data_IF_186217871768
#
_entry.id   IF_186217871768
#
_cell.length_a   1.000
_cell.length_b   1.000
_cell.length_c   1.000
_cell.angle_alpha   90.00
_cell.angle_beta   90.00
_cell.angle_gamma   90.00
#
_symmetry.space_group_name_H-M   'P 1'
#
loop_
_entity.id
_entity.type
_entity.pdbx_description
1 polymer ?
#
# COMPACT_ATOMS: atom_id res chain seq x y z
N UNK A 1 -17.24 -0.08 5.20
CA UNK A 1 -15.98 0.96 4.30
C UNK A 1 -16.45 2.44 4.01
N UNK A 2 -17.53 1.87 3.13
CA UNK A 2 -18.17 3.25 2.77
C UNK A 2 -18.49 4.58 3.83
N UNK A 3 -19.31 4.57 4.93
CA UNK A 3 -19.23 4.93 6.17
C UNK A 3 -17.79 5.47 6.76
N UNK A 4 -16.62 4.50 6.37
CA UNK A 4 -15.39 5.49 6.88
C UNK A 4 -15.45 6.25 6.24
N UNK A 5 -15.05 6.16 4.49
CA UNK A 5 -14.67 6.40 3.96
C UNK A 5 -15.61 8.00 3.85
N UNK A 6 -16.56 8.02 3.87
CA UNK A 6 -17.20 9.54 3.46
C UNK A 6 -17.56 10.38 4.74
N UNK A 7 -17.02 9.82 6.40
CA UNK A 7 -16.51 10.31 7.32
C UNK A 7 -15.09 11.14 7.03
N UNK A 8 -14.43 10.41 6.63
CA UNK A 8 -13.03 10.47 6.42
C UNK A 8 -13.07 11.84 5.20
N UNK A 9 -13.64 11.60 4.30
CA UNK A 9 -13.80 12.93 3.60
C UNK A 9 -14.58 13.91 3.59
N UNK A 10 -15.30 13.65 4.83
CA UNK A 10 -16.22 15.41 5.66
C UNK A 10 -14.77 15.50 6.59
N UNK A 11 -14.39 14.72 7.27
CA UNK A 11 -13.21 15.39 7.67
C UNK A 11 -11.85 16.24 7.29
N UNK A 12 -11.86 15.98 6.27
CA UNK A 12 -10.52 16.11 4.94
C UNK A 12 -11.22 17.92 4.76
N UNK A 13 -12.29 18.33 3.97
CA UNK A 13 -13.04 18.93 3.93
C UNK A 13 -13.21 19.92 5.18
N UNK A 14 -13.45 19.82 6.49
CA UNK A 14 -12.91 20.49 7.65
C UNK A 14 -12.00 20.76 7.78
N UNK A 15 -10.56 19.96 7.79
CA UNK A 15 -9.47 20.25 8.30
C UNK A 15 -8.57 21.09 7.85
N UNK A 16 -8.10 22.57 8.42
CA UNK A 16 -7.40 23.42 7.65
C UNK A 16 -5.71 22.32 6.93
N UNK A 17 -5.07 23.57 6.32
CA UNK A 17 -3.81 22.70 5.86
C UNK A 17 -2.70 22.94 7.27
N UNK A 18 -1.89 21.61 7.05
CA UNK A 18 -0.76 21.79 7.59
C UNK A 18 0.09 22.50 8.04
N UNK A 19 0.25 23.55 8.89
CA UNK A 19 1.45 24.41 8.67
C UNK A 19 2.70 23.83 9.31
N UNK A 20 3.63 24.54 9.07
CA UNK A 20 5.06 23.78 8.87
C UNK A 20 5.90 24.10 8.13
N UNK A 21 7.15 23.43 7.95
CA UNK A 21 8.30 23.73 6.89
C UNK A 21 7.95 23.51 5.44
N UNK A 22 6.62 23.01 5.37
CA UNK A 22 6.19 22.66 3.66
C UNK A 22 5.29 23.17 3.33
N UNK A 23 4.77 24.73 4.08
CA UNK A 23 3.09 25.50 3.69
C UNK A 23 3.41 25.97 2.74
N UNK A 24 4.69 26.32 1.97
CA UNK A 24 4.73 27.26 0.98
C UNK A 24 4.46 25.82 -0.07
N UNK A 25 4.98 24.84 -0.15
CA UNK A 25 4.38 23.69 -1.14
C UNK A 25 3.70 23.43 -1.22
N UNK A 26 2.92 22.49 0.04
CA UNK A 26 1.53 22.26 0.07
C UNK A 26 0.98 23.15 -0.30
N UNK A 27 0.82 24.24 -0.18
CA UNK A 27 -0.45 25.48 -0.10
C UNK A 27 -0.85 25.76 -1.65
N UNK A 28 0.31 25.03 -2.38
CA UNK A 28 0.26 25.03 -3.95
C UNK A 28 -0.92 23.77 -4.64
N UNK A 29 -1.03 22.70 -3.92
CA UNK A 29 -1.75 21.66 -3.94
C UNK A 29 -3.03 21.80 -4.60
N UNK A 30 -2.97 22.11 -5.88
CA UNK A 30 -4.68 21.23 -6.48
C UNK A 30 -5.20 20.04 -5.88
N UNK A 31 -6.17 19.75 -4.76
CA UNK A 31 -6.66 18.93 -4.57
C UNK A 31 -7.73 18.29 -6.21
N UNK A 32 -8.26 19.12 -6.90
CA UNK A 32 -9.34 19.00 -8.04
C UNK A 32 -8.34 18.56 -9.31
N UNK A 33 -7.24 18.59 -9.36
CA UNK A 33 -6.01 18.15 -10.50
C UNK A 33 -5.06 17.00 -9.91
N UNK A 34 -6.20 16.29 -9.65
CA UNK A 34 -5.32 14.84 -8.56
C UNK A 34 -6.00 13.82 -9.36
N UNK A 35 -5.10 12.55 -10.04
CA UNK A 35 -5.64 11.29 -10.28
C UNK A 35 -5.98 10.82 -8.82
N UNK A 36 -7.15 10.40 -8.57
CA UNK A 36 -6.77 9.87 -6.89
C UNK A 36 -7.28 7.84 -7.09
N UNK A 37 -7.64 7.80 -8.75
CA UNK A 37 -7.54 6.08 -8.94
C UNK A 37 -7.02 5.84 -10.24
N UNK A 38 -6.55 5.52 -10.67
CA UNK A 38 -6.47 4.56 -11.72
C UNK A 38 -6.27 2.90 -11.88
N UNK A 39 -7.01 2.31 -12.59
CA UNK A 39 -7.18 0.58 -12.56
C UNK A 39 -6.37 0.30 -13.76
N UNK A 40 -5.17 0.10 -13.50
CA UNK A 40 -4.09 -0.43 -14.40
C UNK A 40 -4.20 -2.00 -15.18
N UNK A 41 -5.10 -2.39 -15.00
CA UNK A 41 -5.76 -4.01 -15.36
C UNK A 41 -7.11 -4.02 -14.93
N UNK A 42 -7.61 -5.04 -15.99
CA UNK A 42 -9.06 -5.91 -15.36
C UNK A 42 -8.52 -7.08 -14.50
N UNK A 43 -7.25 -7.41 -14.05
CA UNK A 43 -7.65 -8.42 -13.05
C UNK A 43 -6.34 -8.62 -12.64
N UNK A 44 -5.94 -8.89 -11.24
CA UNK A 44 -4.85 -9.29 -10.96
C UNK A 44 -4.41 -10.86 -11.30
N UNK A 45 -3.11 -10.83 -11.28
CA UNK A 45 -2.01 -11.88 -12.13
C UNK A 45 -1.70 -12.48 -10.54
N UNK A 46 -2.06 -14.26 -10.87
CA UNK A 46 -1.59 -15.17 -10.12
C UNK A 46 0.00 -15.91 -10.04
N UNK A 47 0.42 -15.50 -11.24
CA UNK A 47 1.82 -15.91 -11.67
C UNK A 47 2.44 -13.99 -12.50
N UNK A 48 3.82 -14.30 -12.56
CA UNK A 48 4.48 -13.22 -12.96
C UNK A 48 4.51 -12.88 -14.61
N UNK A 49 4.33 -14.04 -14.59
CA UNK A 49 3.89 -14.63 -16.24
C UNK A 49 3.09 -13.91 -17.03
N UNK A 50 1.74 -13.90 -16.15
CA UNK A 50 0.80 -13.32 -16.83
C UNK A 50 0.37 -11.57 -16.45
N UNK A 51 1.26 -11.45 -15.86
CA UNK A 51 1.75 -9.81 -15.74
C UNK A 51 1.92 -9.26 -16.92
N UNK A 52 0.99 -7.89 -17.69
CA UNK A 52 1.24 -7.43 -18.69
C UNK A 52 2.98 -7.15 -19.36
N UNK A 53 3.31 -7.13 -20.23
CA UNK A 53 4.80 -6.99 -20.40
C UNK A 53 5.21 -5.55 -20.11
N UNK A 54 4.22 -4.48 -20.03
CA UNK A 54 4.71 -2.95 -19.69
C UNK A 54 5.00 -2.53 -18.75
N UNK A 55 4.32 -3.12 -17.84
CA UNK A 55 4.26 -3.66 -15.83
C UNK A 55 5.66 -4.40 -16.11
N UNK A 56 5.76 -5.21 -16.57
CA UNK A 56 7.23 -6.29 -16.34
C UNK A 56 8.41 -5.63 -16.84
N UNK A 57 8.73 -5.01 -18.00
CA UNK A 57 9.71 -3.94 -18.25
C UNK A 57 9.94 -2.73 -17.25
N UNK A 58 8.66 -2.49 -16.51
CA UNK A 58 9.27 -1.29 -15.64
C UNK A 58 9.49 -2.05 -14.22
N UNK A 59 9.46 -2.76 -13.82
CA UNK A 59 10.06 -3.54 -12.72
C UNK A 59 11.22 -3.92 -12.95
N UNK A 60 11.62 -4.56 -14.24
CA UNK A 60 12.83 -4.90 -14.55
C UNK A 60 14.07 -3.43 -14.88
N UNK A 61 13.29 -2.25 -14.88
CA UNK A 61 14.37 -1.19 -15.25
C UNK A 61 14.55 -0.69 -14.02
N UNK A 62 13.83 -1.43 -13.20
CA UNK A 62 14.03 -0.31 -11.68
C UNK A 62 14.74 -1.53 -11.01
N UNK A 63 15.52 -2.82 -11.18
CA UNK A 63 15.98 -3.25 -11.19
C UNK A 63 16.27 -4.41 -9.92
N UNK A 64 14.79 -5.02 -10.19
CA UNK A 64 13.75 -5.83 -9.52
C UNK A 64 14.18 -7.13 -10.10
N UNK A 65 15.56 -8.06 -9.50
CA UNK A 65 15.33 -9.02 -10.02
C UNK A 65 14.69 -10.31 -9.67
N UNK A 66 14.29 -11.17 -10.79
CA UNK A 66 13.72 -12.34 -10.65
C UNK A 66 14.23 -13.72 -9.43
N UNK A 67 15.39 -12.76 -9.05
CA UNK A 67 16.01 -13.71 -8.07
C UNK A 67 15.48 -13.00 -6.60
N UNK A 68 15.30 -11.87 -6.42
CA UNK A 68 14.17 -11.51 -5.28
C UNK A 68 12.94 -12.04 -5.22
N UNK A 69 12.49 -12.48 -6.54
CA UNK A 69 10.90 -12.48 -6.35
C UNK A 69 11.07 -14.26 -6.10
N UNK A 70 12.43 -15.02 -5.87
CA UNK A 70 12.59 -16.55 -5.57
C UNK A 70 12.59 -16.59 -4.28
N UNK A 71 13.69 -15.87 -3.61
CA UNK A 71 14.04 -16.13 -1.86
C UNK A 71 12.90 -15.34 -0.92
N UNK A 72 12.36 -14.48 -1.46
CA UNK A 72 11.18 -13.79 -0.07
C UNK A 72 9.66 -14.63 0.40
N UNK A 73 9.51 -14.26 1.25
CA UNK A 73 8.45 -15.40 1.97
C UNK A 73 7.27 -15.03 1.17
N UNK A 74 7.01 -13.75 0.55
CA UNK A 74 6.05 -13.30 -0.26
C UNK A 74 6.19 -11.88 -1.01
N UNK A 75 5.61 -11.60 -2.16
CA UNK A 75 5.52 -10.61 -2.88
C UNK A 75 4.45 -10.17 -3.29
N UNK A 76 4.01 -9.00 -3.06
CA UNK A 76 3.01 -8.21 -4.08
C UNK A 76 4.06 -6.67 -4.39
N UNK A 77 2.85 -6.76 -5.45
CA UNK A 77 3.80 -5.94 -6.51
C UNK A 77 2.07 -4.47 -6.96
N UNK A 78 2.01 -3.51 -6.86
CA UNK A 78 1.26 -2.80 -6.87
C UNK A 78 1.35 -1.66 -7.95
N UNK A 79 0.68 -1.60 -8.74
CA UNK A 79 0.74 -0.84 -10.07
C UNK A 79 0.05 0.28 -10.16
N UNK A 80 0.07 1.88 -10.10
CA UNK A 80 -1.13 2.74 -10.31
C UNK A 80 -1.60 2.34 -8.64
N UNK A 81 -2.90 2.16 -8.71
CA UNK A 81 -4.02 2.38 -7.37
C UNK A 81 -4.52 0.37 -7.19
N UNK A 82 -4.13 -0.26 -7.91
CA UNK A 82 -4.66 -1.69 -7.51
C UNK A 82 -3.18 -2.95 -7.44
N UNK A 83 -3.56 -3.48 -6.90
CA UNK A 83 -1.96 -4.71 -6.53
C UNK A 83 -2.19 -5.62 -8.25
N UNK A 84 -1.46 -5.86 -8.71
CA UNK A 84 -1.27 -6.54 -10.39
C UNK A 84 -0.65 -7.70 -10.06
N UNK A 85 -0.08 -7.92 -9.22
CA UNK A 85 0.32 -9.30 -8.79
C UNK A 85 1.08 -9.44 -7.36
N UNK A 86 0.53 -10.77 -6.75
CA UNK A 86 0.58 -11.05 -5.25
C UNK A 86 1.07 -12.73 -5.88
N UNK A 87 2.29 -13.32 -4.84
CA UNK A 87 2.36 -14.44 -4.22
C UNK A 87 3.03 -14.24 -2.72
N UNK A 88 2.34 -15.38 -1.74
CA UNK A 88 2.58 -15.89 -0.95
C UNK A 88 3.11 -17.38 -0.99
N UNK A 89 4.30 -17.76 0.28
CA UNK A 89 4.85 -18.52 0.45
C UNK A 89 3.35 -19.98 1.10
N UNK A 90 3.79 -20.85 0.46
CA UNK A 90 2.73 -22.52 0.79
C UNK A 90 2.78 -22.70 2.24
N UNK A 91 4.28 -22.49 2.87
CA UNK A 91 4.82 -22.82 4.28
C UNK A 91 4.12 -21.56 5.10
N UNK A 92 3.55 -20.65 5.02
CA UNK A 92 3.40 -19.35 5.52
C UNK A 92 1.96 -19.67 5.79
N UNK A 93 1.43 -20.11 4.57
CA UNK A 93 0.01 -20.04 4.53
C UNK A 93 -0.16 -21.17 5.41
N UNK A 94 0.24 -22.48 5.65
CA UNK A 94 -0.23 -23.51 6.39
C UNK A 94 0.29 -23.38 7.60
N UNK A 95 1.08 -22.19 8.15
CA UNK A 95 1.08 -21.21 9.53
C UNK A 95 -0.19 -20.56 10.05
N UNK A 96 -1.11 -20.21 8.72
CA UNK A 96 -1.73 -19.00 9.05
C UNK A 96 -1.33 -17.77 9.05
N UNK A 97 -0.48 -17.20 8.14
CA UNK A 97 0.20 -16.24 8.23
C UNK A 97 -0.64 -15.48 6.67
N UNK A 98 -1.12 -14.71 6.94
CA UNK A 98 -2.01 -13.57 5.75
C UNK A 98 -0.85 -12.65 5.18
N UNK A 99 -1.05 -12.75 3.47
CA UNK A 99 -0.33 -11.70 2.53
C UNK A 99 -0.80 -11.59 2.05
N UNK A 100 -1.57 -10.15 1.64
CA UNK A 100 -2.54 -10.07 0.73
C UNK A 100 -2.44 -8.28 0.81
N UNK A 101 -3.32 -8.58 -0.89
CA UNK A 101 -4.09 -6.56 -1.10
C UNK A 101 -4.82 -6.04 0.18
N UNK A 102 -4.68 -4.86 0.61
CA UNK A 102 -6.01 -4.66 1.76
C UNK A 102 -7.38 -4.82 0.63
N UNK A 103 -7.87 -4.45 -0.56
CA UNK A 103 -9.07 -4.61 -1.14
C UNK A 103 -9.72 -6.29 -0.79
N UNK A 104 -8.93 -7.09 -1.07
CA UNK A 104 -8.91 -8.65 -0.75
C UNK A 104 -9.08 -8.49 1.24
N UNK A 105 -8.02 -8.41 1.83
CA UNK A 105 -8.80 -8.08 3.36
C UNK A 105 -9.38 -7.43 4.12
N UNK A 106 -10.36 -6.39 3.03
CA UNK A 106 -11.73 -6.07 3.33
C UNK A 106 -12.40 -7.15 2.92
N UNK A 107 -12.84 -7.58 1.69
CA UNK A 107 -13.50 -9.01 1.78
C UNK A 107 -13.54 -10.28 2.25
N UNK A 108 -12.04 -10.40 2.56
CA UNK A 108 -11.94 -12.21 2.94
C UNK A 108 -11.83 -12.11 4.66
N UNK A 109 -11.57 -10.78 5.00
CA UNK A 109 -10.56 -10.97 6.71
C UNK A 109 -11.64 -9.59 7.70
N UNK A 110 -13.01 -9.13 7.02
CA UNK A 110 -13.37 -7.86 7.42
C UNK A 110 -13.31 -7.99 8.93
N UNK A 111 -13.93 -8.99 10.14
CA UNK A 111 -13.41 -8.78 11.34
C UNK A 111 -11.96 -7.74 11.50
N UNK A 112 -11.11 -8.71 11.13
CA UNK A 112 -9.95 -8.01 11.51
C UNK A 112 -9.40 -6.76 11.04
N UNK A 113 -9.60 -6.26 9.61
CA UNK A 113 -10.08 -4.68 8.76
C UNK A 113 -10.64 -3.95 9.90
N UNK A 114 -11.72 -4.43 10.00
CA UNK A 114 -13.01 -3.49 11.11
C UNK A 114 -12.40 -3.10 12.49
N UNK A 115 -11.63 -4.05 13.13
CA UNK A 115 -10.89 -3.80 14.08
C UNK A 115 -9.73 -2.83 14.34
N UNK A 116 -8.79 -3.11 12.93
CA UNK A 116 -8.02 -2.38 13.09
C UNK A 116 -7.07 -1.09 12.80
N UNK A 117 -8.23 -1.26 11.35
CA UNK A 117 -7.88 -0.39 10.73
C UNK A 117 -8.07 1.19 10.59
N UNK A 118 -7.38 1.83 10.52
CA UNK A 118 -7.24 3.06 10.70
C UNK A 118 -7.10 3.97 12.68
N UNK A 119 -6.63 2.79 13.27
CA UNK A 119 -6.50 2.85 14.31
C UNK A 119 -5.67 3.70 15.41
N UNK A 120 -4.22 3.30 13.92
CA UNK A 120 -2.59 3.40 14.51
C UNK A 120 -2.76 5.06 13.50
N UNK A 121 -3.07 5.45 12.53
CA UNK A 121 -2.81 6.54 12.02
C UNK A 121 -4.31 6.90 11.60
N UNK A 122 -5.34 7.49 12.72
CA UNK A 122 -7.36 7.77 12.22
C UNK A 122 -7.46 9.01 11.26
N UNK A 123 -8.39 8.69 10.79
CA UNK A 123 -8.74 9.60 10.14
C UNK A 123 -8.71 10.93 10.10
N UNK A 124 -8.60 11.66 11.63
CA UNK A 124 -8.80 12.57 12.47
C UNK A 124 -7.70 13.26 12.89
N UNK A 125 -6.21 12.68 12.74
CA UNK A 125 -4.84 13.30 12.44
C UNK A 125 -4.67 14.51 11.98
N UNK A 126 -4.62 14.16 10.61
CA UNK A 126 -4.66 15.53 9.81
C UNK A 126 -5.41 15.76 8.77
N UNK A 127 -5.09 16.41 7.90
CA UNK A 127 -5.43 16.69 6.64
C UNK A 127 -5.44 15.91 5.55
N UNK A 128 -4.40 14.94 5.45
CA UNK A 128 -3.27 14.55 4.50
C UNK A 128 -4.10 12.91 5.13
N UNK A 129 -3.95 12.49 6.08
CA UNK A 129 -4.86 11.23 7.00
C UNK A 129 -6.25 11.28 6.55
N UNK A 130 -6.60 12.38 6.98
CA UNK A 130 -8.27 12.53 6.44
C UNK A 130 -8.54 11.78 4.82
N UNK A 131 -7.57 12.79 3.99
CA UNK A 131 -7.60 12.32 2.63
C UNK A 131 -7.12 10.82 1.99
N UNK A 132 -6.29 10.12 2.68
CA UNK A 132 -5.77 8.99 2.48
C UNK A 132 -7.02 8.16 2.94
N UNK A 133 -7.52 8.46 4.50
CA UNK A 133 -8.52 7.50 4.47
C UNK A 133 -10.35 7.63 3.79
N UNK A 134 -10.01 8.33 3.00
CA UNK A 134 -11.25 8.69 2.35
C UNK A 134 -11.05 7.81 1.00
N UNK A 135 -9.71 8.13 0.31
CA UNK A 135 -9.71 7.76 -1.26
C UNK A 135 -8.72 6.31 -1.48
N UNK A 136 -8.46 5.53 -0.44
CA UNK A 136 -7.14 4.48 -0.32
C UNK A 136 -7.75 3.84 -1.24
N UNK A 137 -6.56 3.40 -2.18
CA UNK A 137 -6.67 1.73 -3.02
C UNK A 137 -5.54 1.31 -2.61
N UNK A 138 -5.30 -0.22 -2.70
CA UNK A 138 -4.56 -0.94 -2.50
C UNK A 138 -3.70 -0.94 -1.18
N UNK A 139 -2.38 -1.20 -1.34
CA UNK A 139 -1.93 -1.26 -0.25
C UNK A 139 -1.64 -2.51 0.46
N UNK A 140 -0.79 -3.25 1.34
CA UNK A 140 -0.65 -4.47 1.79
C UNK A 140 -1.40 -4.95 3.33
N UNK A 141 -2.42 -5.85 3.25
CA UNK A 141 -2.31 -6.38 4.72
C UNK A 141 -1.32 -7.90 4.78
N UNK A 142 -0.89 -8.18 6.16
CA UNK A 142 -0.18 -8.64 6.43
C UNK A 142 -0.55 -9.00 8.42
N UNK A 143 -0.78 -10.70 8.54
CA UNK A 143 -1.51 -11.02 9.24
C UNK A 143 -0.12 -11.97 9.96
N UNK A 144 0.43 -11.95 11.38
CA UNK A 144 1.33 -13.37 11.55
C UNK A 144 0.51 -13.56 12.59
N UNK A 145 -0.20 -14.88 12.91
CA UNK A 145 -0.28 -15.31 14.19
C UNK A 145 -0.19 -15.18 15.41
N UNK A 146 -0.22 -15.72 16.39
CA UNK A 146 0.35 -15.97 17.88
C UNK A 146 1.30 -16.77 17.50
N UNK A 147 2.91 -16.48 17.95
CA UNK A 147 3.57 -17.42 18.16
C UNK A 147 4.43 -17.87 17.18
N UNK A 148 3.84 -17.43 16.13
CA UNK A 148 4.36 -17.87 14.76
C UNK A 148 5.81 -16.60 14.39
N UNK A 149 6.73 -17.20 14.03
CA UNK A 149 8.28 -16.59 13.39
C UNK A 149 8.63 -16.78 11.89
N UNK A 150 8.22 -15.49 11.17
CA UNK A 150 8.41 -15.18 9.71
C UNK A 150 9.56 -14.98 10.04
N UNK A 151 11.06 -15.73 8.89
CA UNK A 151 12.30 -15.82 8.94
C UNK A 151 12.71 -14.55 7.85
N UNK A 152 11.77 -14.93 6.60
CA UNK A 152 12.53 -14.00 5.05
C UNK A 152 11.42 -12.83 5.39
N UNK A 153 11.94 -12.64 4.86
CA UNK A 153 11.22 -10.69 4.83
C UNK A 153 10.08 -11.09 3.82
N UNK A 154 8.69 -10.29 3.90
CA UNK A 154 7.38 -9.95 3.43
C UNK A 154 7.78 -8.76 2.26
N UNK A 155 7.88 -8.47 1.06
CA UNK A 155 7.59 -7.63 0.27
C UNK A 155 6.96 -6.59 -0.92
N UNK A 156 7.06 -5.47 -0.27
CA UNK A 156 5.73 -4.97 -1.67
C UNK A 156 6.33 -4.00 -2.42
N UNK A 157 6.16 -4.00 -3.53
CA UNK A 157 6.18 -2.88 -4.31
C UNK A 157 5.27 -2.16 -4.92
N UNK A 158 5.42 -0.70 -4.64
CA UNK A 158 4.68 0.30 -4.89
C UNK A 158 5.31 1.29 -6.13
N UNK A 159 4.65 1.52 -7.82
CA UNK A 159 5.04 2.25 -8.60
C UNK A 159 4.07 2.84 -8.70
N UNK A 160 4.18 4.29 -8.97
CA UNK A 160 3.32 5.48 -9.52
C UNK A 160 3.68 5.66 -10.92
N UNK A 161 3.34 5.75 -12.33
CA UNK A 161 3.80 6.29 -13.19
C UNK A 161 2.98 7.52 -14.42
N UNK A 162 1.61 7.26 -13.51
CA UNK A 162 0.63 8.52 -14.27
C UNK A 162 0.69 9.97 -13.74
N UNK A 163 1.20 10.47 -14.55
CA UNK A 163 0.99 12.31 -14.34
C UNK A 163 -0.10 12.76 -13.63
N UNK A 164 0.19 13.47 -12.83
CA UNK A 164 -0.46 14.21 -11.47
C UNK A 164 -1.71 13.32 -10.25
N UNK A 165 -1.00 11.71 -10.31
CA UNK A 165 -1.47 10.71 -9.87
C UNK A 165 -1.34 10.90 -8.47
N UNK A 166 -1.95 11.02 -7.44
CA UNK A 166 -1.35 10.50 -6.10
C UNK A 166 -1.62 8.61 -5.88
N UNK A 167 -0.52 8.82 -5.07
CA UNK A 167 -0.97 7.19 -4.25
C UNK A 167 -1.46 7.27 -3.05
N UNK A 168 -2.12 6.47 -2.77
CA UNK A 168 -3.21 6.33 -1.42
C UNK A 168 -3.36 5.10 -1.54
N UNK A 169 -2.57 4.63 -0.72
CA UNK A 169 -2.46 3.06 -0.08
C UNK A 169 -2.36 3.38 1.07
N UNK A 170 -2.94 2.14 1.71
CA UNK A 170 -3.00 1.81 2.73
C UNK A 170 -1.98 0.53 3.43
N UNK A 171 -1.25 0.45 4.05
CA UNK A 171 -0.78 -0.68 4.87
C UNK A 171 -1.13 -1.06 6.06
N UNK A 172 -1.44 -2.09 6.30
CA UNK A 172 -1.63 -2.71 7.59
C UNK A 172 -1.12 -4.16 7.87
N UNK A 173 -0.42 -3.97 8.87
CA UNK A 173 0.49 -4.92 9.83
C UNK A 173 0.15 -5.49 11.24
N UNK A 174 -0.23 -7.11 11.10
CA UNK A 174 -0.92 -7.34 12.65
C UNK A 174 0.78 -8.34 12.93
N UNK A 175 1.05 -8.27 14.26
CA UNK A 175 1.77 -9.09 14.35
C UNK A 175 1.30 -9.79 15.87
N UNK A 176 0.47 -10.74 15.86
CA UNK A 176 0.15 -11.38 17.31
C UNK A 176 1.04 -11.64 18.35
N UNK A 177 0.82 -11.65 19.59
CA UNK A 177 1.73 -11.78 20.60
C UNK A 177 2.32 -13.01 20.69
N UNK A 178 3.49 -12.79 21.26
CA UNK A 178 4.40 -13.58 20.89
C UNK A 178 5.18 -13.99 19.42
N UNK A 179 4.57 -13.11 18.54
CA UNK A 179 5.22 -13.72 16.79
C UNK A 179 6.52 -12.74 16.03
N UNK A 180 6.58 -12.66 15.18
CA UNK A 180 7.51 -12.03 14.24
C UNK A 180 7.38 -11.64 12.54
N UNK A 181 7.55 -11.27 12.64
CA UNK A 181 7.86 -10.67 10.87
C UNK A 181 8.84 -9.53 11.03
N UNK A 182 10.27 -9.94 9.79
CA UNK A 182 11.27 -8.98 9.45
C UNK A 182 10.53 -8.08 8.58
N UNK A 183 10.70 -6.11 8.63
CA UNK A 183 10.00 -5.20 8.02
C UNK A 183 11.53 -4.52 7.42
N UNK A 184 11.32 -4.17 6.57
CA UNK A 184 12.55 -3.28 5.84
C UNK A 184 11.75 -2.21 4.90
N UNK A 185 12.14 -0.97 5.29
CA UNK A 185 10.98 0.04 4.35
C UNK A 185 12.02 0.82 3.79
N UNK A 186 12.22 0.97 2.85
CA UNK A 186 13.11 1.73 2.50
C UNK A 186 11.89 2.93 1.44
N UNK A 187 12.20 4.02 1.71
CA UNK A 187 11.93 5.51 1.09
C UNK A 187 12.89 5.73 0.23
N UNK A 188 12.20 5.29 -1.32
CA UNK A 188 13.10 5.74 -2.55
C UNK A 188 12.34 7.33 -2.44
N UNK A 189 12.93 8.51 -2.63
CA UNK A 189 12.65 9.77 -2.61
C UNK A 189 13.34 9.57 -3.81
N UNK A 190 12.61 9.92 -5.29
CA UNK A 190 13.48 10.23 -6.34
C UNK A 190 14.20 11.26 -5.90
N UNK A 191 16.00 11.63 -6.92
CA UNK A 191 16.64 12.89 -6.48
C UNK A 191 16.23 14.05 -7.14
N UNK A 192 15.54 14.95 -6.24
CA UNK A 192 15.20 16.04 -6.26
C UNK A 192 16.26 16.61 -7.20
N UNK A 193 16.58 16.56 -8.07
CA UNK A 193 17.37 17.55 -9.40
C UNK A 193 17.65 19.06 -8.98
N UNK A 194 17.58 19.49 -7.74
CA UNK A 194 18.53 20.61 -7.83
C UNK A 194 18.98 20.95 -8.96
N UNK A 195 18.36 22.11 -9.56
CA UNK A 195 19.11 22.37 -10.83
C UNK A 195 20.21 23.66 -10.43
N UNK A 196 20.96 24.39 -10.20
CA UNK A 196 21.57 25.04 -9.73
C UNK A 196 21.61 26.16 -11.06
#
# INVERSE_FOLDING_TARGET
>A
MLEFRLKAYKRFLDKPMPEGVAKEKLSQLDFDDIYYYIKPTENQADSWDEVPEEIKQTYEKLGIPEAERTYLAGVTAQYESEVVYHKNREDLEKLGVLFCDMDTAVREYPELVQEYFGTVIPPGDNKFAALNSAVWSGGSFIYVPKGVHVEDPLQAYFRLNAENMGQFERTLILVDEGASVPVSYTHLTLPTRSYV
#
